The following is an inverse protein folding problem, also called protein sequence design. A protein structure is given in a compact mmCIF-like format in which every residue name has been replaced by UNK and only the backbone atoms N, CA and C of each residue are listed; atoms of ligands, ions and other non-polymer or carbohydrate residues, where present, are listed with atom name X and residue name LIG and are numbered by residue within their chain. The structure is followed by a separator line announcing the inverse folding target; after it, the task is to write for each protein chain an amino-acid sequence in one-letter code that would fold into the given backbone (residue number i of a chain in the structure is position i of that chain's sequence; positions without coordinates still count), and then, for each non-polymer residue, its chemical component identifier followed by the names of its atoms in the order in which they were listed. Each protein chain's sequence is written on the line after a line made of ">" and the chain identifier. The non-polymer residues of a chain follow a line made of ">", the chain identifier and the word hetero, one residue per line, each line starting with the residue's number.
data_IF_352220662320
#
_entry.id   IF_352220662320
#
_cell.length_a   1.000
_cell.length_b   1.000
_cell.length_c   1.000
_cell.angle_alpha   90.00
_cell.angle_beta   90.00
_cell.angle_gamma   90.00
#
_symmetry.space_group_name_H-M   'P 1'
#
loop_
_entity.id
_entity.type
_entity.pdbx_description
1 polymer ?
#
# COMPACT_ATOMS: atom_id res chain seq x y z
N UNK A 1 -14.52 -9.47 -16.67
CA UNK A 1 -15.95 -9.45 -16.18
C UNK A 1 -16.21 -7.77 -15.76
N UNK A 2 -17.29 -7.21 -15.50
CA UNK A 2 -17.30 -5.26 -15.05
C UNK A 2 -17.81 -5.88 -13.97
N UNK A 3 -17.04 -5.49 -12.96
CA UNK A 3 -16.86 -4.55 -11.81
C UNK A 3 -17.67 -3.50 -11.78
N UNK A 4 -19.41 -3.75 -12.01
CA UNK A 4 -20.73 -3.14 -11.71
C UNK A 4 -21.10 -1.94 -12.10
N UNK A 5 -19.91 -1.05 -12.52
CA UNK A 5 -20.15 0.38 -12.89
C UNK A 5 -19.53 0.66 -13.86
N UNK A 6 -20.25 1.14 -14.86
CA UNK A 6 -19.12 1.91 -16.28
C UNK A 6 -17.80 2.77 -15.84
N UNK A 7 -17.02 2.31 -16.18
CA UNK A 7 -15.62 3.28 -16.21
C UNK A 7 -15.51 3.61 -17.35
N UNK A 8 -14.62 4.77 -17.60
CA UNK A 8 -13.73 5.19 -19.08
C UNK A 8 -13.37 4.59 -19.30
N UNK A 9 -12.72 3.27 -18.78
CA UNK A 9 -11.30 2.64 -19.30
C UNK A 9 -12.08 1.24 -18.66
N UNK A 10 -12.23 0.03 -19.70
CA UNK A 10 -12.61 -1.02 -19.77
C UNK A 10 -11.95 -1.66 -18.63
N UNK A 11 -12.03 -2.09 -17.41
CA UNK A 11 -11.48 -3.20 -16.34
C UNK A 11 -10.57 -4.44 -17.06
N UNK A 12 -11.05 -4.76 -18.22
CA UNK A 12 -10.40 -6.50 -18.72
C UNK A 12 -9.15 -5.58 -18.96
N UNK A 13 -8.95 -3.93 -20.01
CA UNK A 13 -7.95 -3.86 -20.38
C UNK A 13 -6.89 -3.33 -19.61
N UNK A 14 -7.53 -2.83 -18.37
CA UNK A 14 -6.72 -2.65 -17.41
C UNK A 14 -6.09 -3.59 -16.76
N UNK A 15 -6.78 -4.60 -16.21
CA UNK A 15 -6.15 -5.62 -15.52
C UNK A 15 -4.75 -6.46 -16.95
N UNK A 16 -5.24 -6.21 -18.45
CA UNK A 16 -4.23 -7.17 -19.20
C UNK A 16 -3.11 -6.56 -19.28
N UNK A 17 -2.86 -5.25 -18.84
CA UNK A 17 -1.56 -4.78 -18.92
C UNK A 17 -1.55 -3.80 -17.27
N UNK A 18 -1.95 -4.77 -16.19
CA UNK A 18 -1.47 -4.27 -15.01
C UNK A 18 -0.43 -4.34 -14.68
N UNK A 19 0.50 -5.29 -15.10
CA UNK A 19 1.80 -6.17 -14.93
C UNK A 19 2.94 -5.11 -15.68
N UNK A 20 2.47 -4.67 -16.68
CA UNK A 20 3.39 -3.42 -17.70
C UNK A 20 3.13 -2.34 -16.61
N UNK A 21 1.86 -2.38 -15.96
CA UNK A 21 2.08 -0.85 -14.76
C UNK A 21 2.94 -1.29 -13.69
N UNK A 22 3.03 -2.24 -12.95
CA UNK A 22 4.04 -2.66 -12.36
C UNK A 22 5.12 -2.37 -12.41
N UNK A 23 5.38 -3.24 -13.49
CA UNK A 23 7.21 -2.92 -13.85
C UNK A 23 7.76 -1.77 -14.69
N UNK A 24 7.02 -0.87 -14.98
CA UNK A 24 6.98 0.17 -14.86
C UNK A 24 7.51 0.38 -16.46
N UNK A 25 6.73 -0.28 -17.07
CA UNK A 25 6.81 -0.73 -18.94
C UNK A 25 6.11 -0.64 -19.29
N UNK A 26 5.25 0.46 -19.01
CA UNK A 26 4.18 1.09 -19.90
C UNK A 26 4.25 2.88 -19.75
N UNK A 27 3.75 3.30 -21.46
CA UNK A 27 3.60 4.96 -21.34
C UNK A 27 3.04 5.53 -20.75
N UNK A 28 3.88 7.00 -20.27
CA UNK A 28 3.22 8.15 -19.01
C UNK A 28 1.90 7.98 -19.59
N UNK A 29 1.10 8.39 -20.41
CA UNK A 29 -0.46 8.78 -20.79
C UNK A 29 -1.24 6.82 -20.11
N UNK A 30 -0.57 5.80 -20.48
CA UNK A 30 -1.11 4.38 -19.95
C UNK A 30 -1.18 4.50 -18.84
N UNK A 31 -0.07 4.38 -18.00
CA UNK A 31 -0.02 4.67 -16.64
C UNK A 31 -0.81 5.41 -16.09
N UNK A 32 -1.24 6.75 -16.36
CA UNK A 32 -1.84 7.39 -15.99
C UNK A 32 -3.97 7.08 -16.05
N UNK A 33 -4.12 6.46 -16.96
CA UNK A 33 -5.35 5.79 -16.95
C UNK A 33 -5.35 4.85 -16.30
N UNK A 34 -4.68 3.57 -16.36
CA UNK A 34 -4.18 2.27 -15.25
C UNK A 34 -4.45 2.91 -13.90
N UNK A 35 -4.03 3.74 -13.77
CA UNK A 35 -3.83 4.34 -11.95
C UNK A 35 -4.92 5.13 -11.75
N UNK A 36 -5.48 5.87 -12.60
CA UNK A 36 -7.16 6.47 -12.32
C UNK A 36 -8.38 5.42 -12.17
N UNK A 37 -8.06 4.28 -12.72
CA UNK A 37 -9.11 3.07 -13.05
C UNK A 37 -8.98 1.95 -11.76
N UNK A 38 -7.50 2.01 -11.06
CA UNK A 38 -7.36 1.69 -10.16
C UNK A 38 -7.58 2.29 -8.75
N UNK A 39 -7.58 3.38 -8.57
CA UNK A 39 -8.06 3.98 -7.53
C UNK A 39 -9.41 4.06 -7.55
N UNK A 40 -10.33 3.96 -8.69
CA UNK A 40 -11.62 4.41 -8.48
C UNK A 40 -12.47 2.95 -8.64
N UNK A 41 -11.79 1.34 -8.77
CA UNK A 41 -11.94 0.35 -8.89
C UNK A 41 -11.62 -0.56 -8.04
N UNK A 42 -12.02 -0.17 -6.52
CA UNK A 42 -11.33 -1.32 -5.80
C UNK A 42 -12.40 -3.24 -5.91
N UNK A 43 -13.38 -3.24 -6.76
CA UNK A 43 -12.94 -4.68 -7.31
C UNK A 43 -12.54 -5.10 -8.06
N UNK A 44 -12.08 -4.27 -8.84
CA UNK A 44 -10.44 -4.91 -9.30
C UNK A 44 -9.41 -5.59 -8.95
N UNK A 45 -9.19 -4.42 -7.50
CA UNK A 45 -8.01 -5.04 -7.00
C UNK A 45 -8.25 -5.87 -6.33
N UNK A 46 -9.43 -6.63 -5.71
CA UNK A 46 -9.68 -7.48 -4.73
C UNK A 46 -9.85 -9.11 -5.92
N UNK A 47 -10.50 -8.54 -6.89
CA UNK A 47 -10.74 -9.84 -7.94
C UNK A 47 -9.36 -10.90 -8.12
N UNK A 48 -8.09 -9.92 -8.72
CA UNK A 48 -7.22 -10.19 -8.79
C UNK A 48 -6.34 -10.48 -7.79
N UNK A 49 -6.40 -10.27 -6.25
CA UNK A 49 -5.27 -10.49 -5.51
C UNK A 49 -4.10 -9.36 -5.43
N UNK A 50 -4.31 -8.33 -6.09
CA UNK A 50 -3.38 -7.84 -6.19
C UNK A 50 -3.42 -6.39 -6.00
N UNK A 51 -4.85 -6.18 -4.56
CA UNK A 51 -4.60 -5.09 -3.75
C UNK A 51 -3.29 -4.93 -3.19
N UNK A 52 -2.52 -5.69 -2.79
CA UNK A 52 -1.24 -5.79 -1.59
C UNK A 52 -0.16 -5.04 -2.08
N UNK A 53 -0.11 -5.82 -3.46
CA UNK A 53 0.98 -5.14 -4.42
C UNK A 53 0.95 -3.90 -5.12
N UNK A 54 -0.49 -3.59 -5.23
CA UNK A 54 -1.09 -2.23 -5.83
C UNK A 54 -0.27 -0.86 -4.77
N UNK A 55 -0.83 -1.50 -3.51
CA UNK A 55 -0.97 -0.64 -2.59
C UNK A 55 0.57 -0.32 -1.67
N UNK A 56 1.04 -1.36 -2.25
CA UNK A 56 3.12 -1.40 -1.67
C UNK A 56 3.34 -0.24 -2.66
N UNK A 57 3.09 -0.93 -3.82
CA UNK A 57 3.81 -0.16 -5.55
C UNK A 57 3.11 1.74 -4.89
N UNK A 58 1.98 1.97 -4.77
CA UNK A 58 1.06 3.26 -4.87
C UNK A 58 2.27 4.32 -3.64
N UNK A 59 2.26 3.59 -2.31
CA UNK A 59 3.23 3.39 -1.17
C UNK A 59 4.13 3.94 -1.50
N UNK A 60 5.41 2.97 -1.95
CA UNK A 60 6.54 3.25 -2.45
C UNK A 60 6.99 4.33 -3.43
N UNK A 61 5.92 4.40 -4.61
CA UNK A 61 6.28 5.53 -5.62
C UNK A 61 5.57 6.67 -5.55
N UNK A 62 4.39 7.02 -4.32
CA UNK A 62 3.83 8.01 -4.34
C UNK A 62 4.03 8.61 -2.90
N UNK A 63 4.58 7.61 -1.84
CA UNK A 63 4.59 8.08 -0.62
C UNK A 63 5.77 8.22 0.22
N UNK A 64 6.63 8.34 -0.97
CA UNK A 64 8.11 8.82 -1.02
C UNK A 64 8.43 9.64 0.06
N UNK A 65 7.97 9.78 1.20
CA UNK A 65 8.21 10.67 2.39
C UNK A 65 9.58 9.67 3.50
N UNK A 66 10.87 9.10 2.65
CA UNK A 66 11.25 8.44 4.26
C UNK A 66 11.42 9.24 5.46
N UNK A 67 10.65 9.27 6.38
CA UNK A 67 11.20 9.47 7.91
C UNK A 67 12.16 9.60 7.71
N UNK A 68 13.57 10.81 8.62
CA UNK A 68 14.39 11.26 8.91
C UNK A 68 14.79 10.13 9.93
N UNK A 69 16.06 9.53 9.62
CA UNK A 69 16.69 8.93 11.07
C UNK A 69 16.66 9.18 12.23
N UNK A 70 16.69 10.65 12.40
CA UNK A 70 16.67 11.44 13.55
C UNK A 70 14.90 10.65 14.51
N UNK A 71 14.08 10.73 13.54
CA UNK A 71 12.71 10.45 13.76
C UNK A 71 12.52 9.25 14.24
N UNK A 72 12.96 8.28 13.43
CA UNK A 72 13.12 7.25 14.02
C UNK A 72 13.89 6.09 14.93
N UNK A 73 14.68 7.02 14.95
CA UNK A 73 15.95 6.84 16.72
C UNK A 73 14.60 7.28 17.53
N UNK A 74 14.69 8.15 17.76
CA UNK A 74 13.40 8.91 18.72
C UNK A 74 12.43 7.80 18.97
N UNK A 75 11.45 7.45 18.11
CA UNK A 75 10.41 6.61 18.45
C UNK A 75 10.84 4.86 18.77
N UNK A 76 12.10 4.33 18.40
CA UNK A 76 12.42 3.44 18.83
C UNK A 76 12.61 3.27 20.57
N UNK A 77 13.61 4.60 20.82
CA UNK A 77 13.52 4.64 22.03
C UNK A 77 12.92 4.99 23.30
N UNK A 78 11.47 5.55 22.69
CA UNK A 78 10.27 6.06 23.30
C UNK A 78 9.33 4.42 23.56
N UNK A 79 9.81 3.77 22.25
CA UNK A 79 8.86 2.63 22.28
C UNK A 79 9.63 1.22 23.04
N UNK A 80 10.63 1.20 23.24
CA UNK A 80 11.33 0.38 24.27
C UNK A 80 11.41 1.04 25.46
N UNK A 81 11.12 2.58 26.15
CA UNK A 81 10.95 2.60 27.31
C UNK A 81 9.31 1.80 27.35
N UNK A 82 8.15 2.09 27.15
CA UNK A 82 6.84 1.73 26.85
C UNK A 82 6.54 0.50 27.44
N UNK A 83 7.33 -0.44 26.43
CA UNK A 83 7.37 -2.10 26.45
C UNK A 83 8.08 -2.67 27.82
N UNK A 84 9.06 -1.96 28.08
CA UNK A 84 9.93 -2.60 29.59
C UNK A 84 8.68 -2.01 30.72
N UNK A 85 7.85 -0.56 30.62
CA UNK A 85 6.86 -1.01 31.40
C UNK A 85 5.64 -2.07 31.94
N UNK A 86 5.59 -2.72 30.70
CA UNK A 86 4.49 -3.37 30.67
C UNK A 86 5.25 -4.89 31.32
N UNK A 87 6.20 -5.38 30.83
CA UNK A 87 7.13 -6.63 31.74
C UNK A 87 7.10 -6.57 33.02
N UNK A 88 7.45 -4.81 33.82
CA UNK A 88 7.94 -5.17 34.97
C UNK A 88 6.39 -5.26 35.71
N UNK A 89 5.30 -4.36 35.59
CA UNK A 89 4.09 -4.23 36.23
C UNK A 89 3.57 -5.97 36.22
N UNK A 90 3.71 -6.64 35.20
CA UNK A 90 3.71 -7.95 35.00
C UNK A 90 4.27 -8.92 35.80
N UNK A 91 5.15 -8.50 36.48
CA UNK A 91 6.01 -9.79 37.47
C UNK A 91 5.76 -9.22 38.69
N UNK A 92 5.33 -7.90 38.98
CA UNK A 92 4.72 -8.11 40.55
C UNK A 92 3.32 -8.83 41.18
N UNK A 93 3.22 -9.12 39.99
CA UNK A 93 1.89 -9.85 40.75
C UNK A 93 1.46 -10.92 40.43
N UNK A 94 3.35 -11.61 40.49
CA UNK A 94 3.55 -13.34 40.80
C UNK A 94 3.89 -13.47 41.32
N UNK A 95 4.42 -13.06 42.82
CA UNK A 95 5.07 -13.15 43.87
C UNK A 95 4.15 -13.18 45.18
#
# INVERSE_FOLDING_TARGET
>A
MSCGEPHETDCREVLAEVYLYLDLECGQERRTLIRHHLDECGPCLREYGIEQEVKALVARCCGNETAPEQLRERLRVRLTELVVFETSESRELAD
#
